data_IF_650584172544
#
_entry.id   IF_650584172544
#
_cell.length_a   1.000
_cell.length_b   1.000
_cell.length_c   1.000
_cell.angle_alpha   90.00
_cell.angle_beta   90.00
_cell.angle_gamma   90.00
#
_symmetry.space_group_name_H-M   'P 1'
#
loop_
_entity.id
_entity.type
_entity.pdbx_description
1 polymer ?
#
# COMPACT_ATOMS: atom_id res chain seq x y z
N UNK A 1 -3.90 -11.28 35.17
CA UNK A 1 -2.90 -9.46 35.14
C UNK A 1 -2.65 -9.86 33.83
N UNK A 2 -2.30 -9.43 32.89
CA UNK A 2 -1.29 -9.02 31.47
C UNK A 2 -0.05 -8.22 31.73
N UNK A 3 1.20 -9.63 31.73
CA UNK A 3 2.17 -8.74 32.21
C UNK A 3 3.01 -7.72 30.94
N UNK A 4 2.64 -7.82 29.57
CA UNK A 4 2.74 -7.14 28.44
C UNK A 4 2.19 -5.94 28.13
N UNK A 5 2.66 -4.86 27.48
CA UNK A 5 2.00 -3.76 26.81
C UNK A 5 1.09 -3.90 25.92
N UNK A 6 -0.25 -3.41 26.33
CA UNK A 6 -1.65 -3.89 24.62
C UNK A 6 -1.52 -2.22 23.93
N UNK A 7 -0.82 -2.52 22.67
CA UNK A 7 -0.64 -1.26 22.02
C UNK A 7 -2.19 -1.35 21.41
N UNK A 8 -2.23 -0.45 21.43
CA UNK A 8 -3.22 0.39 20.88
C UNK A 8 -3.97 0.48 19.31
N UNK A 9 -2.50 0.03 18.61
CA UNK A 9 -2.90 -0.27 17.20
C UNK A 9 -1.64 -1.26 16.50
N UNK A 10 -1.27 -1.50 16.33
CA UNK A 10 0.09 -2.82 15.63
C UNK A 10 -0.61 -3.26 14.62
N UNK A 11 0.50 -2.71 13.54
CA UNK A 11 0.25 -2.82 12.18
C UNK A 11 0.45 -4.55 11.78
N UNK A 12 -0.40 -4.95 10.84
CA UNK A 12 0.17 -6.43 10.33
C UNK A 12 0.35 -6.14 9.39
N UNK A 13 1.99 -6.75 9.33
CA UNK A 13 2.55 -7.31 8.21
C UNK A 13 3.16 -8.42 7.73
N UNK A 14 2.55 -8.90 6.89
CA UNK A 14 3.12 -10.02 6.05
C UNK A 14 4.55 -10.40 5.51
N UNK A 15 5.09 -11.34 5.52
CA UNK A 15 6.01 -11.66 5.03
C UNK A 15 5.90 -11.59 3.30
N UNK A 16 5.26 -11.78 2.57
CA UNK A 16 5.07 -11.39 1.36
C UNK A 16 4.97 -9.70 1.05
N UNK A 17 4.68 -8.87 1.88
CA UNK A 17 4.94 -7.58 1.34
C UNK A 17 6.31 -6.97 2.57
N UNK A 18 7.09 -7.27 2.76
CA UNK A 18 8.47 -7.70 2.72
C UNK A 18 8.84 -7.47 2.32
N UNK A 19 8.85 -8.98 1.33
CA UNK A 19 9.11 -9.37 -0.09
C UNK A 19 9.28 -8.54 -1.42
N UNK A 20 7.74 -8.01 -1.48
CA UNK A 20 7.66 -7.14 -2.36
C UNK A 20 8.05 -5.59 -2.23
N UNK A 21 8.29 -5.27 -0.66
CA UNK A 21 9.28 -4.18 -0.64
C UNK A 21 10.72 -4.42 -1.19
N UNK A 22 11.79 -5.35 -1.00
CA UNK A 22 12.55 -5.87 -1.18
C UNK A 22 13.18 -6.24 -2.89
N UNK A 23 12.38 -6.28 -3.44
CA UNK A 23 11.77 -6.42 -4.70
C UNK A 23 12.07 -5.07 -5.54
N UNK A 24 11.43 -4.23 -4.83
CA UNK A 24 11.43 -3.16 -5.58
C UNK A 24 12.62 -2.43 -5.09
N UNK A 25 13.18 -2.52 -4.22
CA UNK A 25 14.69 -2.00 -3.41
C UNK A 25 15.67 -2.69 -4.72
N UNK A 26 15.60 -3.87 -4.86
CA UNK A 26 16.64 -4.71 -6.01
C UNK A 26 15.86 -4.26 -7.26
N UNK A 27 14.79 -3.72 -7.70
CA UNK A 27 14.81 -3.48 -8.78
C UNK A 27 15.28 -2.22 -9.48
N UNK A 28 15.59 -1.22 -8.15
CA UNK A 28 16.53 -0.04 -8.73
C UNK A 28 14.79 0.72 -9.13
N UNK A 29 13.37 0.95 -8.96
CA UNK A 29 12.80 1.54 -9.29
C UNK A 29 11.74 1.75 -8.05
N UNK A 30 12.32 2.54 -7.33
CA UNK A 30 11.61 3.41 -5.40
C UNK A 30 10.22 3.97 -5.61
N UNK A 31 10.36 4.97 -6.83
CA UNK A 31 8.93 5.42 -7.25
C UNK A 31 7.84 4.86 -7.75
N UNK A 32 6.88 5.95 -7.79
CA UNK A 32 5.33 5.83 -8.88
C UNK A 32 6.15 4.85 -10.07
N UNK A 33 5.91 3.53 -10.07
CA UNK A 33 6.12 2.68 -11.18
C UNK A 33 5.28 1.43 -11.33
N UNK A 34 5.94 0.23 -12.18
CA UNK A 34 4.84 -0.77 -12.17
C UNK A 34 3.88 -1.79 -11.36
N UNK A 35 4.71 -1.09 -10.02
CA UNK A 35 3.94 -1.58 -8.94
C UNK A 35 3.09 -1.05 -8.64
N UNK A 36 2.81 0.16 -8.49
CA UNK A 36 1.52 1.43 -8.65
C UNK A 36 0.77 0.85 -9.42
N UNK A 37 1.01 0.89 -10.64
CA UNK A 37 -0.03 0.37 -11.74
C UNK A 37 -0.69 -0.77 -11.91
N UNK A 38 0.37 -2.00 -11.03
CA UNK A 38 0.06 -3.23 -10.97
C UNK A 38 -1.13 -3.10 -9.77
N UNK A 39 -1.08 -2.63 -8.30
CA UNK A 39 -2.06 -2.30 -7.62
C UNK A 39 -2.79 -1.28 -7.96
N UNK A 40 -2.88 -0.22 -8.88
CA UNK A 40 -4.44 0.96 -9.35
C UNK A 40 -4.96 -0.14 -10.14
N UNK A 41 -4.75 -1.06 -11.01
CA UNK A 41 -5.61 -1.70 -11.67
C UNK A 41 -6.69 -3.02 -10.52
N UNK A 42 -5.34 -3.55 -9.99
CA UNK A 42 -5.99 -4.74 -9.02
C UNK A 42 -7.00 -4.25 -7.83
N UNK A 43 -6.87 -2.70 -7.45
CA UNK A 43 -7.80 -2.00 -6.68
C UNK A 43 -8.66 -1.64 -7.59
N UNK A 44 -9.15 -1.16 -8.27
CA UNK A 44 -10.14 -1.25 -9.87
C UNK A 44 -10.93 -1.96 -9.70
N UNK A 45 -10.18 -3.47 -9.84
CA UNK A 45 -11.02 -4.95 -10.06
C UNK A 45 -11.44 -5.26 -8.70
N UNK A 46 -11.12 -5.12 -7.09
CA UNK A 46 -11.35 -5.14 -5.95
C UNK A 46 -12.89 -3.93 -5.97
N UNK A 47 -12.58 -2.94 -5.99
CA UNK A 47 -14.12 -1.90 -5.83
C UNK A 47 -14.83 -1.61 -6.70
N UNK A 48 -14.87 -2.56 -7.42
CA UNK A 48 -15.25 -1.96 -8.95
C UNK A 48 -15.30 -0.88 -9.74
N UNK A 49 -14.75 -0.10 -9.72
CA UNK A 49 -14.78 1.35 -10.34
C UNK A 49 -13.84 1.15 -11.28
N UNK A 50 -14.28 2.33 -12.25
CA UNK A 50 -13.69 1.79 -13.88
C UNK A 50 -12.24 2.60 -13.57
N UNK A 51 -11.72 3.57 -13.04
CA UNK A 51 -10.23 4.04 -12.64
C UNK A 51 -10.08 4.16 -11.30
N UNK A 52 -8.85 3.83 -11.19
CA UNK A 52 -7.99 3.93 -9.40
C UNK A 52 -6.63 4.98 -9.85
N UNK A 53 -6.69 5.84 -8.63
CA UNK A 53 -5.66 6.45 -8.77
C UNK A 53 -4.92 6.50 -6.88
N UNK A 54 -3.54 5.82 -7.25
CA UNK A 54 -2.43 5.67 -6.18
C UNK A 54 -1.83 6.89 -6.05
N UNK A 55 -2.13 7.72 -4.58
CA UNK A 55 -1.55 8.88 -4.47
C UNK A 55 -1.04 8.81 -2.76
N UNK A 56 0.21 9.39 -2.13
CA UNK A 56 0.82 9.39 -1.03
C UNK A 56 -0.28 9.32 0.03
N UNK A 57 -1.36 10.02 0.34
CA UNK A 57 -2.30 9.87 1.19
C UNK A 57 -3.23 9.87 0.64
N UNK A 58 -4.75 9.98 1.50
CA UNK A 58 -6.27 9.90 1.35
C UNK A 58 -6.54 11.82 1.13
N UNK A 59 -5.57 12.18 2.03
CA UNK A 59 -6.45 13.53 2.19
C UNK A 59 -5.46 14.24 0.72
N UNK A 60 -4.33 13.47 0.30
CA UNK A 60 -4.14 14.02 -1.12
C UNK A 60 -5.34 13.96 -1.90
N UNK A 61 -5.79 12.59 -2.02
CA UNK A 61 -7.05 11.93 -2.99
C UNK A 61 -8.18 13.08 -2.84
N UNK A 62 -8.66 13.29 -1.63
CA UNK A 62 -9.15 14.32 -1.52
C UNK A 62 -8.95 16.11 -2.05
N UNK A 63 -8.06 16.09 -1.70
CA UNK A 63 -7.16 17.45 -2.40
C UNK A 63 -7.62 17.40 -3.59
N UNK A 64 -7.41 16.12 -4.49
CA UNK A 64 -7.35 15.95 -6.23
C UNK A 64 -8.32 16.10 -6.74
N UNK A 65 -9.86 16.44 -5.86
CA UNK A 65 -11.03 15.59 -6.41
C UNK A 65 -11.94 16.95 -6.71
#
# INVERSE_FOLDING_TARGET
MRNDFLPFAKPSIAEDAINEVVESIRSGWLAMGPKTISFEENFSKYTGASWSLSLNSATAGLHTV
#
